data_IF_928885096682
#
_entry.id   IF_928885096682
#
_cell.length_a   1.000
_cell.length_b   1.000
_cell.length_c   1.000
_cell.angle_alpha   90.00
_cell.angle_beta   90.00
_cell.angle_gamma   90.00
#
_symmetry.space_group_name_H-M   'P 1'
#
loop_
_entity.id
_entity.type
_entity.pdbx_description
1 polymer ?
#
# COMPACT_ATOMS: atom_id res chain seq x y z
N UNK A 1 -46.24 -27.03 27.56
CA UNK A 1 -45.45 -25.97 27.77
C UNK A 1 -43.72 -26.35 27.10
N UNK A 2 -43.73 -25.80 26.16
CA UNK A 2 -42.24 -25.93 25.11
C UNK A 2 -41.54 -24.66 25.61
N UNK A 3 -40.50 -24.26 26.35
CA UNK A 3 -39.42 -23.48 26.36
C UNK A 3 -38.68 -23.43 25.00
N UNK A 4 -38.78 -22.09 24.50
CA UNK A 4 -37.93 -22.02 22.99
C UNK A 4 -36.36 -21.06 23.28
N UNK A 5 -35.16 -21.32 23.52
CA UNK A 5 -34.62 -20.57 24.08
C UNK A 5 -33.95 -19.49 23.48
N UNK A 6 -34.23 -18.27 23.44
CA UNK A 6 -33.40 -17.12 22.85
C UNK A 6 -31.71 -17.55 22.46
N UNK A 7 -32.05 -17.67 20.91
CA UNK A 7 -30.69 -17.52 20.18
C UNK A 7 -30.56 -16.39 20.04
N UNK A 8 -29.47 -15.85 20.53
CA UNK A 8 -28.43 -14.59 21.12
C UNK A 8 -27.83 -14.47 19.36
N UNK A 9 -28.10 -13.97 18.62
CA UNK A 9 -27.54 -13.90 17.24
C UNK A 9 -26.63 -12.66 17.54
N UNK A 10 -25.06 -12.92 17.98
CA UNK A 10 -24.18 -12.43 17.81
C UNK A 10 -23.85 -11.40 16.74
N UNK A 11 -23.82 -10.18 17.42
CA UNK A 11 -23.48 -8.88 16.34
C UNK A 11 -22.03 -9.08 15.88
N UNK A 12 -21.99 -9.59 15.50
CA UNK A 12 -20.36 -9.19 14.23
C UNK A 12 -20.60 -7.82 14.57
N UNK A 13 -19.63 -6.92 15.32
CA UNK A 13 -19.50 -5.91 14.95
C UNK A 13 -19.18 -5.19 13.82
N UNK A 14 -19.93 -5.04 12.82
CA UNK A 14 -19.52 -4.34 11.99
C UNK A 14 -19.15 -2.80 12.33
N UNK A 15 -17.92 -2.75 12.95
CA UNK A 15 -17.48 -1.52 12.60
C UNK A 15 -17.36 -1.25 11.19
N UNK A 16 -18.14 -0.44 11.31
CA UNK A 16 -18.45 0.73 10.18
C UNK A 16 -17.39 1.47 9.70
N UNK A 17 -16.66 0.34 8.96
CA UNK A 17 -15.15 1.36 8.23
C UNK A 17 -16.14 1.99 6.52
N UNK A 18 -16.73 2.87 6.67
CA UNK A 18 -16.76 3.92 5.85
C UNK A 18 -15.74 3.90 5.10
N UNK A 19 -15.87 2.97 3.82
CA UNK A 19 -15.18 2.93 2.93
C UNK A 19 -15.53 3.85 1.72
N UNK A 20 -14.78 4.68 1.42
CA UNK A 20 -14.78 5.67 0.18
C UNK A 20 -14.11 4.50 -1.01
N UNK A 21 -14.88 4.69 -2.06
CA UNK A 21 -14.74 3.89 -3.24
C UNK A 21 -14.83 5.03 -4.17
N UNK A 22 -13.49 4.88 -5.38
CA UNK A 22 -13.45 5.65 -6.73
C UNK A 22 -12.97 4.99 -7.49
N UNK A 23 -14.53 4.99 -8.24
CA UNK A 23 -15.11 4.00 -8.75
C UNK A 23 -13.95 4.33 -10.83
N UNK A 24 -14.20 3.57 -11.71
CA UNK A 24 -12.93 3.23 -13.00
C UNK A 24 -13.03 4.92 -13.64
N UNK A 25 -14.12 5.73 -13.67
CA UNK A 25 -14.52 6.80 -14.19
C UNK A 25 -14.61 7.90 -14.00
N UNK A 26 -14.18 7.68 -12.33
CA UNK A 26 -13.93 8.71 -11.69
C UNK A 26 -12.93 9.77 -11.82
N UNK A 27 -12.74 10.76 -12.04
CA UNK A 27 -11.07 11.48 -11.61
C UNK A 27 -11.60 12.69 -10.40
N UNK A 28 -10.57 12.36 -9.78
CA UNK A 28 -11.10 13.41 -8.50
C UNK A 28 -9.49 13.84 -8.54
N UNK A 29 -9.80 15.66 -8.41
CA UNK A 29 -8.78 16.08 -7.78
C UNK A 29 -8.90 17.02 -6.42
N UNK A 30 -7.75 16.70 -5.58
CA UNK A 30 -7.82 17.48 -4.38
C UNK A 30 -7.24 16.80 -2.98
N UNK A 31 -7.49 16.61 -1.79
CA UNK A 31 -7.03 16.69 -0.88
C UNK A 31 -7.77 15.41 0.30
N UNK A 32 -7.63 14.14 0.36
CA UNK A 32 -8.51 13.68 0.81
C UNK A 32 -7.75 13.39 2.07
N UNK A 33 -8.65 13.64 3.15
CA UNK A 33 -8.58 13.59 4.88
C UNK A 33 -9.21 12.74 5.85
N UNK A 34 -9.24 11.67 6.32
CA UNK A 34 -10.34 11.45 7.47
C UNK A 34 -9.31 9.91 7.59
N UNK A 35 -10.47 9.00 8.26
CA UNK A 35 -10.33 7.80 9.08
C UNK A 35 -11.09 6.76 8.13
N UNK A 36 -10.57 6.01 7.85
CA UNK A 36 -10.96 4.22 7.40
C UNK A 36 -10.45 3.95 5.97
N UNK A 37 -10.32 3.40 5.46
CA UNK A 37 -10.01 2.27 4.01
C UNK A 37 -10.90 3.61 2.36
N UNK A 38 -9.76 3.28 1.83
CA UNK A 38 -10.15 4.04 0.61
C UNK A 38 -9.64 3.00 -0.72
N UNK A 39 -10.25 2.98 -1.31
CA UNK A 39 -10.38 2.17 -2.86
C UNK A 39 -10.37 2.66 -4.06
N UNK A 40 -9.11 2.80 -4.96
CA UNK A 40 -9.17 4.15 -5.65
C UNK A 40 -9.10 2.94 -7.05
N UNK A 41 -10.19 2.42 -7.61
CA UNK A 41 -9.81 1.77 -9.32
C UNK A 41 -9.88 3.13 -10.31
N UNK A 42 -10.65 3.93 -10.13
CA UNK A 42 -10.29 5.04 -11.26
C UNK A 42 -8.71 6.52 -11.42
N UNK A 43 -8.69 7.69 -11.49
CA UNK A 43 -7.58 8.32 -10.89
C UNK A 43 -7.96 9.31 -10.27
N UNK A 44 -6.83 9.40 -9.57
CA UNK A 44 -6.62 10.13 -8.36
C UNK A 44 -5.44 11.50 -8.60
N UNK A 45 -5.85 12.98 -8.42
CA UNK A 45 -4.69 13.52 -8.28
C UNK A 45 -4.79 14.62 -6.77
N UNK A 46 -4.00 14.41 -5.84
CA UNK A 46 -3.46 14.66 -5.18
C UNK A 46 -2.72 14.27 -3.88
N UNK A 47 -3.42 14.94 -2.72
CA UNK A 47 -3.13 14.06 -1.06
C UNK A 47 -3.75 13.16 -0.90
N UNK A 48 -3.56 11.82 -0.27
CA UNK A 48 -4.31 11.28 0.47
C UNK A 48 -3.61 10.70 1.61
N UNK A 49 -4.52 10.69 3.07
CA UNK A 49 -4.15 10.77 4.76
C UNK A 49 -4.96 10.38 5.07
N UNK A 50 -4.89 9.11 5.00
CA UNK A 50 -6.22 7.91 5.39
C UNK A 50 -5.69 6.82 6.36
N UNK A 51 -6.38 6.04 7.32
CA UNK A 51 -6.14 5.12 7.71
C UNK A 51 -5.46 3.64 6.79
N UNK A 52 -6.28 3.27 5.60
CA UNK A 52 -5.80 2.33 5.08
C UNK A 52 -5.96 2.67 3.32
N UNK A 53 -5.34 2.67 2.52
CA UNK A 53 -5.15 2.84 0.79
C UNK A 53 -4.94 1.39 0.36
N UNK A 54 -6.30 1.41 -0.73
CA UNK A 54 -6.21 0.49 -1.85
C UNK A 54 -6.57 0.63 -3.41
N UNK A 55 -5.00 0.95 -4.02
CA UNK A 55 -4.95 0.96 -5.42
C UNK A 55 -5.62 0.36 -6.52
N UNK A 56 -6.63 -0.05 -6.64
CA UNK A 56 -6.80 -1.27 -7.97
C UNK A 56 -6.15 -1.03 -9.22
N UNK A 57 -6.46 -2.19 -10.19
CA UNK A 57 -5.32 -2.45 -11.02
C UNK A 57 -5.80 -1.61 -11.87
N UNK A 58 -6.80 -0.78 -11.93
CA UNK A 58 -6.73 0.15 -13.16
C UNK A 58 -6.82 1.60 -12.72
N UNK A 59 -6.67 1.21 -11.11
CA UNK A 59 -6.24 2.80 -10.17
C UNK A 59 -4.75 3.40 -10.53
N UNK A 60 -5.06 5.05 -11.02
CA UNK A 60 -3.70 5.93 -11.00
C UNK A 60 -3.68 6.94 -10.01
N UNK A 61 -2.62 6.62 -9.19
CA UNK A 61 -2.60 7.64 -8.18
C UNK A 61 -1.40 8.75 -7.92
N UNK A 62 -1.46 10.11 -8.50
CA UNK A 62 -0.78 11.27 -8.58
C UNK A 62 -0.77 11.66 -7.27
N UNK A 63 0.40 11.60 -6.56
CA UNK A 63 0.84 12.51 -5.66
C UNK A 63 1.25 11.84 -4.44
N UNK A 64 0.82 12.55 -3.40
CA UNK A 64 1.79 11.63 -2.12
C UNK A 64 0.43 10.86 -1.17
N UNK A 65 0.70 9.90 -1.03
CA UNK A 65 0.07 8.87 0.06
C UNK A 65 0.56 9.07 1.37
N UNK A 66 -0.14 9.17 2.40
CA UNK A 66 -0.07 8.81 4.07
C UNK A 66 -0.60 8.03 4.38
N UNK A 67 -0.24 6.68 4.77
CA UNK A 67 -1.18 5.91 5.43
C UNK A 67 -0.65 4.48 6.16
N UNK A 68 -1.46 4.06 6.85
CA UNK A 68 -1.02 3.13 7.88
C UNK A 68 -0.50 1.52 7.05
N UNK A 69 -1.62 1.39 6.23
CA UNK A 69 -1.78 0.53 4.97
C UNK A 69 -2.01 0.86 3.69
N UNK A 70 -0.93 0.58 2.86
CA UNK A 70 -0.83 0.43 1.38
C UNK A 70 -1.30 -0.54 1.01
N UNK A 71 -1.80 -1.39 -0.46
CA UNK A 71 -2.10 -2.00 -1.07
C UNK A 71 -1.98 -1.53 -2.40
N UNK A 72 -1.26 -1.80 -3.84
CA UNK A 72 -0.98 -1.13 -5.11
C UNK A 72 -1.25 -2.43 -5.75
N UNK A 73 -2.46 -2.28 -6.42
CA UNK A 73 -2.22 -3.28 -7.61
C UNK A 73 -2.24 -2.49 -8.89
N UNK A 74 -2.48 -1.07 -9.08
CA UNK A 74 -2.44 -0.17 -10.21
C UNK A 74 -1.00 0.82 -10.14
N UNK A 75 -0.81 1.69 -10.78
CA UNK A 75 0.21 2.41 -11.29
C UNK A 75 -0.08 3.87 -9.86
N UNK A 76 1.00 4.02 -9.46
CA UNK A 76 1.35 4.48 -8.29
C UNK A 76 2.56 5.90 -9.03
N UNK A 77 1.94 7.18 -9.45
CA UNK A 77 3.27 7.91 -9.22
C UNK A 77 3.12 9.38 -8.52
N UNK A 78 4.10 9.31 -7.44
CA UNK A 78 4.75 10.41 -6.44
C UNK A 78 4.86 9.28 -4.90
N UNK A 79 5.22 10.46 -4.26
CA UNK A 79 6.07 9.59 -2.90
C UNK A 79 5.12 8.87 -1.86
N UNK A 80 5.25 7.58 -1.26
CA UNK A 80 4.22 7.26 -0.38
C UNK A 80 5.16 7.19 0.61
N UNK A 81 4.46 7.39 1.96
CA UNK A 81 4.95 7.06 3.82
C UNK A 81 3.78 6.64 3.76
N UNK A 82 4.32 5.10 4.46
CA UNK A 82 3.69 4.42 5.05
C UNK A 82 3.87 3.33 6.56
N UNK A 83 2.83 2.72 6.82
CA UNK A 83 3.76 1.76 8.19
C UNK A 83 3.98 0.43 7.26
N UNK A 84 2.83 -0.24 6.11
CA UNK A 84 3.21 -1.33 6.14
C UNK A 84 2.62 -1.34 4.25
N UNK A 85 3.29 -1.59 3.58
CA UNK A 85 3.08 -1.70 2.20
C UNK A 85 3.15 -2.91 1.12
N UNK A 86 2.34 -2.92 0.37
CA UNK A 86 2.51 -4.29 -0.29
C UNK A 86 1.64 -4.18 -2.10
N UNK A 87 2.95 -4.08 -2.54
CA UNK A 87 2.82 -4.10 -4.18
C UNK A 87 2.75 -5.49 -4.87
N UNK A 88 1.12 -5.51 -5.12
CA UNK A 88 0.76 -6.38 -6.17
C UNK A 88 1.65 -6.77 -7.48
N UNK A 89 1.38 -7.94 -8.25
CA UNK A 89 2.21 -8.22 -9.03
C UNK A 89 1.94 -7.17 -10.28
N UNK A 90 0.76 -6.17 -10.68
CA UNK A 90 0.19 -5.39 -11.80
C UNK A 90 0.88 -4.12 -11.17
N UNK A 91 0.71 -4.12 -9.82
CA UNK A 91 1.76 -2.94 -9.05
C UNK A 91 2.67 -2.38 -9.20
N UNK A 92 2.69 -0.77 -10.09
CA UNK A 92 4.11 -0.17 -10.67
C UNK A 92 4.30 1.04 -9.65
N UNK A 93 5.14 1.15 -9.31
CA UNK A 93 5.25 2.74 -8.38
C UNK A 93 6.82 2.94 -8.96
N UNK A 94 6.39 4.40 -9.39
CA UNK A 94 7.55 4.87 -9.92
C UNK A 94 7.98 6.90 -9.06
N UNK A 95 8.50 6.48 -7.95
CA UNK A 95 9.07 7.29 -7.40
C UNK A 95 9.66 7.50 -6.01
N UNK A 96 9.78 7.94 -4.84
CA UNK A 96 10.37 7.40 -3.70
C UNK A 96 9.10 6.55 -2.47
N UNK A 97 9.81 5.87 -1.97
CA UNK A 97 8.98 5.14 -0.97
C UNK A 97 9.73 4.82 0.31
N UNK A 98 9.27 5.18 1.23
CA UNK A 98 9.27 5.31 2.38
C UNK A 98 8.61 4.32 3.37
N UNK A 99 8.41 3.08 3.85
CA UNK A 99 7.60 2.31 4.96
C UNK A 99 8.58 1.62 5.63
N UNK A 100 8.02 1.03 6.68
CA UNK A 100 8.67 0.05 7.73
C UNK A 100 8.84 -1.57 7.05
N UNK A 101 7.65 -1.63 6.82
CA UNK A 101 7.37 -3.22 6.29
C UNK A 101 7.17 -3.11 4.74
N UNK A 102 7.96 -3.71 3.65
CA UNK A 102 7.60 -3.57 2.39
C UNK A 102 7.35 -4.95 1.89
N UNK A 103 6.63 -5.08 1.03
CA UNK A 103 6.27 -6.60 0.38
C UNK A 103 6.12 -6.09 -1.39
N UNK A 104 7.01 -6.63 -2.07
CA UNK A 104 6.72 -6.62 -3.18
C UNK A 104 6.98 -7.81 -4.24
N UNK A 105 5.39 -7.60 -4.74
CA UNK A 105 5.39 -8.54 -6.00
C UNK A 105 5.66 -7.98 -7.41
N UNK A 106 5.41 -6.80 -7.16
CA UNK A 106 5.58 -5.76 -8.88
C UNK A 106 6.33 -5.47 -9.13
N UNK A 107 6.45 -3.89 -9.50
CA UNK A 107 7.28 -3.52 -9.41
C UNK A 107 7.78 -2.07 -9.17
N UNK A 108 8.81 -1.88 -8.57
CA UNK A 108 9.48 -0.46 -8.14
C UNK A 108 10.62 -0.17 -8.67
N UNK A 109 10.01 1.36 -9.55
CA UNK A 109 11.28 2.07 -9.72
C UNK A 109 11.51 3.25 -8.60
N UNK A 110 12.64 3.67 -8.30
CA UNK A 110 13.18 4.63 -7.90
C UNK A 110 13.72 4.76 -6.24
N UNK A 111 13.47 5.28 -5.33
CA UNK A 111 14.14 5.32 -4.03
C UNK A 111 13.35 4.54 -3.04
N UNK A 112 14.12 3.46 -2.10
CA UNK A 112 13.16 2.50 -1.61
C UNK A 112 13.71 2.95 -0.45
N UNK A 113 13.18 3.09 0.47
CA UNK A 113 13.48 3.70 2.20
C UNK A 113 12.72 2.11 2.76
N UNK A 114 13.09 1.56 3.54
CA UNK A 114 12.49 0.81 4.47
C UNK A 114 13.12 0.19 5.82
N UNK A 115 12.43 0.64 7.02
CA UNK A 115 13.59 0.63 8.29
C UNK A 115 13.25 -1.26 8.44
N UNK A 116 12.13 -1.14 8.60
CA UNK A 116 12.58 -3.06 9.63
C UNK A 116 12.88 -3.85 7.91
N UNK A 117 11.93 -4.23 7.15
CA UNK A 117 11.72 -5.59 6.79
C UNK A 117 11.14 -5.21 5.28
N UNK A 118 12.11 -5.72 4.23
CA UNK A 118 11.87 -6.32 2.94
C UNK A 118 11.80 -6.92 2.25
N UNK A 119 10.58 -7.53 2.00
CA UNK A 119 10.06 -8.83 1.80
C UNK A 119 9.88 -8.76 -0.11
N UNK A 120 11.21 -9.59 -0.55
CA UNK A 120 11.02 -9.64 -2.32
C UNK A 120 10.55 -11.00 -2.55
N UNK A 121 8.76 -10.99 -3.02
CA UNK A 121 8.38 -12.47 -3.83
C UNK A 121 8.98 -12.62 -5.05
N UNK A 122 8.87 -13.81 -5.69
CA UNK A 122 9.47 -14.28 -6.78
C UNK A 122 9.02 -13.68 -8.19
N UNK A 123 8.02 -12.74 -8.36
CA UNK A 123 8.23 -11.97 -8.93
C UNK A 123 8.33 -10.57 -9.29
N UNK A 124 8.88 -9.92 -8.07
CA UNK A 124 9.01 -8.77 -7.78
C UNK A 124 10.26 -8.38 -8.23
N UNK A 125 10.32 -6.92 -8.89
CA UNK A 125 11.37 -6.21 -9.55
C UNK A 125 11.82 -4.96 -8.64
N UNK A 126 12.79 -5.13 -8.86
CA UNK A 126 13.23 -3.31 -7.93
C UNK A 126 13.98 -2.69 -8.84
N UNK A 127 14.31 -1.42 -8.94
CA UNK A 127 15.25 -0.77 -9.94
C UNK A 127 15.24 0.20 -8.99
N UNK A 128 16.87 1.10 -9.05
CA UNK A 128 17.22 1.94 -8.02
C UNK A 128 17.50 1.84 -6.81
N UNK A 129 17.65 3.01 -5.82
CA UNK A 129 18.57 3.26 -4.84
C UNK A 129 17.64 2.59 -3.48
N UNK A 130 18.26 1.06 -2.65
CA UNK A 130 17.21 0.86 -1.79
C UNK A 130 18.14 0.54 -0.35
N UNK A 131 17.45 1.29 0.47
CA UNK A 131 18.04 1.83 1.69
C UNK A 131 17.21 0.72 2.92
N UNK A 132 17.63 0.25 3.62
CA UNK A 132 16.97 -1.30 4.23
C UNK A 132 17.93 -2.01 5.05
N UNK A 133 16.88 -1.71 6.62
CA UNK A 133 17.17 -2.53 7.69
C UNK A 133 17.40 -3.88 7.50
N UNK A 134 15.88 -4.75 6.96
CA UNK A 134 16.50 -6.40 6.94
C UNK A 134 15.91 -6.54 5.28
N UNK A 135 16.74 -7.74 4.35
CA UNK A 135 15.69 -7.77 3.26
C UNK A 135 15.70 -9.63 3.48
N UNK A 136 14.82 -10.15 2.80
CA UNK A 136 13.75 -10.83 2.69
C UNK A 136 13.78 -11.51 0.78
N UNK A 137 13.96 -12.25 0.33
CA UNK A 137 14.31 -12.26 -1.53
C UNK A 137 13.76 -13.60 -1.30
N UNK A 138 12.86 -14.05 -2.24
CA UNK A 138 12.40 -15.14 -2.53
C UNK A 138 13.02 -15.77 -3.77
N UNK A 139 12.78 -16.87 -4.47
CA UNK A 139 13.57 -17.22 -5.64
C UNK A 139 12.75 -16.80 -6.87
N UNK A 140 13.56 -16.06 -7.63
CA UNK A 140 12.78 -15.13 -8.81
C UNK A 140 13.06 -13.80 -8.64
N UNK A 141 13.06 -13.43 -7.53
CA UNK A 141 13.29 -11.69 -7.31
C UNK A 141 14.44 -11.11 -8.07
N UNK A 142 14.53 -10.38 -8.55
CA UNK A 142 15.33 -8.95 -9.45
C UNK A 142 15.64 -7.81 -9.11
N UNK A 143 16.75 -7.50 -8.27
CA UNK A 143 16.91 -6.40 -8.37
C UNK A 143 18.16 -5.85 -8.93
N UNK A 144 18.06 -4.77 -9.25
CA UNK A 144 18.69 -4.00 -10.30
C UNK A 144 18.99 -2.50 -9.32
N UNK A 145 20.25 -2.24 -9.39
CA UNK A 145 20.76 -1.12 -8.45
C UNK A 145 21.35 -0.78 -7.04
N UNK A 146 21.43 0.29 -6.36
CA UNK A 146 22.37 0.13 -5.45
C UNK A 146 21.78 -0.24 -4.12
N UNK A 147 22.17 -0.94 -3.20
CA UNK A 147 22.02 -1.30 -1.48
C UNK A 147 22.21 -0.77 -0.66
N UNK A 148 21.40 0.53 0.34
CA UNK A 148 21.89 0.98 1.44
C UNK A 148 21.96 0.51 2.91
N UNK A 149 22.45 0.11 3.78
CA UNK A 149 21.66 -0.05 4.99
C UNK A 149 21.24 1.61 5.58
N UNK A 150 20.00 0.79 5.95
CA UNK A 150 19.44 1.52 7.20
C UNK A 150 19.62 1.94 8.21
N UNK A 151 20.84 3.28 8.35
CA UNK A 151 21.75 3.06 9.68
C UNK A 151 20.41 3.86 10.68
N UNK A 152 20.11 3.93 11.44
CA UNK A 152 18.81 4.44 12.41
C UNK A 152 20.60 5.09 13.28
N UNK A 153 20.03 6.36 13.70
CA UNK A 153 21.13 7.40 14.05
C UNK A 153 20.58 7.36 15.65
N UNK A 154 20.94 6.65 16.34
CA UNK A 154 21.19 7.10 17.89
C UNK A 154 21.59 8.25 18.28
#
# INVERSE_FOLDING_TARGET
MALFSDNKNNSKKTSSSSRTFISKEMEVTGNFKGKGAVQVEGILHGNISVDSVVIGEQGVVNGIIKATSVIINGKLKGSIECTSLEVMGNGIISNNVTSKNLKVLGKVDGKVTVSELLDIRASGSINGDITIGRIKIEDGAKIIGSIKEYISKK
#
